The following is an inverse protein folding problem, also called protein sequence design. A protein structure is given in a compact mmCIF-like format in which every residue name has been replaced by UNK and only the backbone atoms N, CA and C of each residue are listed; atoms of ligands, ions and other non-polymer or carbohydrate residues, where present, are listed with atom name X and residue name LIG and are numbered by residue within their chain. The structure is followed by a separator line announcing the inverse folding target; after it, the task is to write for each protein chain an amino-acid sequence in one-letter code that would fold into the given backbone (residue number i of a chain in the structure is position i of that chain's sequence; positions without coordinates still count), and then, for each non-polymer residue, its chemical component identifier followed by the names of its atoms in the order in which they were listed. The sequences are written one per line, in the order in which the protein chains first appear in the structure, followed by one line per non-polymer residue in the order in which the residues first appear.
data_IF_449650734157
#
_entry.id   IF_449650734157
#
_cell.length_a   1.000
_cell.length_b   1.000
_cell.length_c   1.000
_cell.angle_alpha   90.00
_cell.angle_beta   90.00
_cell.angle_gamma   90.00
#
_symmetry.space_group_name_H-M   'P 1'
#
loop_
_entity.id
_entity.type
_entity.pdbx_description
1 polymer ?
#
# COMPACT_ATOMS: atom_id res chain seq x y z
N UNK A 1 12.04 0.73 12.26
CA UNK A 1 11.80 2.21 13.31
C UNK A 1 10.90 1.37 14.43
N UNK A 2 10.59 1.93 15.94
CA UNK A 2 9.57 1.28 16.74
C UNK A 2 7.99 1.92 16.37
N UNK A 3 7.50 1.12 16.40
CA UNK A 3 6.32 1.40 16.58
C UNK A 3 5.41 0.85 14.62
N UNK A 4 6.33 0.12 13.35
CA UNK A 4 6.58 -0.19 12.63
C UNK A 4 6.69 -1.55 12.43
N UNK A 5 6.00 -2.41 11.77
CA UNK A 5 6.63 -3.71 11.22
C UNK A 5 7.12 -3.27 9.99
N UNK A 6 7.28 -2.83 9.24
CA UNK A 6 7.66 -2.41 7.97
C UNK A 6 7.38 -3.62 7.09
N UNK A 7 6.18 -4.03 7.24
CA UNK A 7 5.64 -4.94 6.01
C UNK A 7 4.41 -4.83 5.81
N UNK A 8 4.13 -4.65 4.39
CA UNK A 8 2.24 -4.84 3.66
C UNK A 8 2.27 -6.37 3.04
N UNK A 9 1.32 -6.64 3.13
CA UNK A 9 0.10 -7.57 2.62
C UNK A 9 -0.73 -6.79 1.52
N UNK A 10 -0.32 -7.91 0.22
CA UNK A 10 -0.46 -7.28 -1.11
C UNK A 10 -1.64 -8.40 -1.15
N UNK A 11 -2.94 -8.31 -1.21
CA UNK A 11 -3.71 -9.48 -1.86
C UNK A 11 -4.37 -9.38 -3.58
N UNK A 12 -4.25 -10.18 -4.29
CA UNK A 12 -4.89 -10.06 -5.93
C UNK A 12 -6.15 -10.79 -5.20
N UNK A 13 -6.98 -10.43 -5.50
CA UNK A 13 -8.42 -11.26 -4.85
C UNK A 13 -8.87 -12.01 -6.15
N UNK A 14 -8.71 -11.53 -8.23
CA UNK A 14 -9.31 -11.74 -9.02
C UNK A 14 -7.69 -13.10 -9.02
N UNK A 15 -7.07 -13.24 -9.08
CA UNK A 15 -6.01 -14.65 -8.64
C UNK A 15 -5.84 -15.36 -7.53
N UNK A 16 -6.29 -15.17 -6.37
CA UNK A 16 -6.57 -15.28 -5.25
C UNK A 16 -5.29 -15.80 -4.70
N UNK A 17 -4.14 -14.43 -4.70
CA UNK A 17 -2.69 -14.95 -4.46
C UNK A 17 -2.62 -13.44 -3.12
N UNK A 18 -1.22 -13.76 -2.77
CA UNK A 18 -0.68 -12.92 -1.87
C UNK A 18 0.57 -12.78 -1.60
N UNK A 19 1.04 -11.83 -1.60
CA UNK A 19 2.43 -11.68 -1.29
C UNK A 19 2.85 -10.34 -0.07
N UNK A 20 3.97 -10.94 0.56
CA UNK A 20 4.31 -9.56 1.90
C UNK A 20 5.36 -9.01 1.59
N UNK A 21 5.85 -7.89 1.50
CA UNK A 21 6.20 -6.91 0.75
C UNK A 21 6.88 -5.92 2.18
N UNK A 22 8.05 -5.82 1.95
CA UNK A 22 8.81 -4.68 2.80
C UNK A 22 8.77 -3.23 2.40
N UNK A 23 8.04 -2.69 3.18
CA UNK A 23 7.76 -1.07 2.85
C UNK A 23 9.39 -0.50 3.46
N UNK A 24 10.09 0.56 2.58
CA UNK A 24 11.18 0.92 2.79
C UNK A 24 11.06 2.04 4.36
N UNK A 25 12.00 2.23 5.15
CA UNK A 25 12.05 2.82 6.45
C UNK A 25 11.77 4.51 5.87
N UNK A 26 11.85 5.21 4.87
CA UNK A 26 12.23 6.28 4.17
C UNK A 26 10.42 6.40 3.77
N UNK A 27 9.75 5.66 3.65
CA UNK A 27 8.75 5.57 3.52
C UNK A 27 7.77 5.85 4.26
N UNK A 28 8.14 5.05 5.40
CA UNK A 28 7.67 5.17 6.83
C UNK A 28 7.84 6.54 7.71
N UNK A 29 8.97 7.01 7.37
CA UNK A 29 9.66 8.15 8.13
C UNK A 29 9.07 9.55 7.46
N UNK A 30 8.72 9.33 5.87
CA UNK A 30 7.98 10.42 5.43
C UNK A 30 6.50 10.73 5.55
N UNK A 31 5.96 9.70 5.64
CA UNK A 31 4.55 9.43 5.44
C UNK A 31 3.85 8.88 6.62
N UNK A 32 4.43 8.37 7.74
CA UNK A 32 4.24 7.68 9.22
C UNK A 32 3.84 6.50 8.31
N UNK A 33 2.49 6.26 9.43
CA UNK A 33 0.79 5.18 8.90
C UNK A 33 -0.20 5.33 8.93
N UNK A 34 -1.60 4.79 8.72
CA UNK A 34 -2.47 4.91 9.09
C UNK A 34 -2.80 5.82 7.79
N UNK A 35 -3.27 7.15 7.66
CA UNK A 35 -3.56 8.06 6.47
C UNK A 35 -2.97 8.00 5.00
N UNK A 36 -1.13 8.72 6.23
CA UNK A 36 -0.46 9.06 5.25
C UNK A 36 0.05 7.93 4.56
N UNK A 37 0.37 6.73 4.80
CA UNK A 37 0.87 5.34 4.41
C UNK A 37 -0.40 5.32 3.54
N UNK A 38 -1.28 5.28 3.65
CA UNK A 38 -2.55 4.77 2.65
C UNK A 38 -2.75 5.24 1.48
N UNK A 39 -2.69 6.84 1.61
CA UNK A 39 -2.38 7.53 0.24
C UNK A 39 -1.20 7.45 -0.48
N UNK A 40 -0.16 7.05 -0.13
CA UNK A 40 1.38 7.24 -0.45
C UNK A 40 0.90 6.02 -1.37
N UNK A 41 0.46 4.90 -0.61
CA UNK A 41 0.36 3.43 -1.71
C UNK A 41 -0.82 3.94 -2.17
N UNK A 42 -2.16 4.36 -3.00
CA UNK A 42 -2.82 4.31 -3.46
C UNK A 42 -2.42 5.26 -4.61
N UNK A 43 -1.60 6.41 -4.55
CA UNK A 43 -1.44 7.42 -5.05
C UNK A 43 -0.06 6.32 -6.07
N UNK A 44 0.39 5.53 -5.74
CA UNK A 44 1.62 4.42 -6.49
C UNK A 44 1.12 3.37 -7.12
N UNK A 45 -0.24 3.09 -7.13
CA UNK A 45 -1.25 2.06 -7.46
C UNK A 45 -1.96 1.85 -7.80
N UNK A 46 -2.88 2.59 -7.38
CA UNK A 46 -4.03 2.92 -8.32
C UNK A 46 -4.01 3.87 -9.87
N UNK A 47 -4.78 3.98 -10.78
CA UNK A 47 -4.06 4.39 -11.73
C UNK A 47 -5.25 5.86 -12.04
N UNK A 48 -4.67 6.95 -12.28
CA UNK A 48 -4.71 8.07 -12.13
C UNK A 48 -6.68 8.12 -12.99
N UNK A 49 -7.87 8.32 -12.56
CA UNK A 49 -9.31 7.63 -13.39
C UNK A 49 -9.82 6.31 -13.06
N UNK A 50 -8.96 5.75 -12.46
CA UNK A 50 -9.74 4.54 -12.30
C UNK A 50 -11.22 4.27 -11.76
N UNK A 51 -11.71 3.68 -12.07
CA UNK A 51 -13.65 3.57 -11.77
C UNK A 51 -13.40 2.83 -10.46
N UNK A 52 -14.44 3.85 -9.67
CA UNK A 52 -14.16 3.59 -7.80
C UNK A 52 -15.12 2.13 -8.12
N UNK A 53 -15.82 1.84 -8.88
CA UNK A 53 -15.90 0.07 -9.00
C UNK A 53 -15.80 -1.12 -9.74
N UNK A 54 -14.47 -0.24 -10.38
CA UNK A 54 -13.53 -1.16 -11.05
C UNK A 54 -12.76 -2.11 -10.48
N UNK A 55 -12.11 -3.20 -11.36
CA UNK A 55 -10.97 -4.11 -10.03
C UNK A 55 -9.47 -2.98 -10.16
N UNK A 56 -9.29 -2.57 -10.27
CA UNK A 56 -8.30 -1.50 -10.30
C UNK A 56 -7.50 -0.35 -10.15
#
# INVERSE_FOLDING_TARGET
MKGFYGRLLRIDLSAGQWEAEEIPAGVLERYLGGKGLGTYLMLKNIPAGADPLGPD
#
